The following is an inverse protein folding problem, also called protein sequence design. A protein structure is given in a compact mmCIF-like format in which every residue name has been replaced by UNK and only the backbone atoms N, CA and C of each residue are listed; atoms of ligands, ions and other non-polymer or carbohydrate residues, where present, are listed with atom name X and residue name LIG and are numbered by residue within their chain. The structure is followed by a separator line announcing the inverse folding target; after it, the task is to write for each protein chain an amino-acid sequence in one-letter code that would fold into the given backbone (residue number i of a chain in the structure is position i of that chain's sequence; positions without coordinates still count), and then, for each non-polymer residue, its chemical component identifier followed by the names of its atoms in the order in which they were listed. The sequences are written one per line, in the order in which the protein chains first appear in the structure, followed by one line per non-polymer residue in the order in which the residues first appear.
data_IF_305406607072
#
_entry.id   IF_305406607072
#
_cell.length_a   1.000
_cell.length_b   1.000
_cell.length_c   1.000
_cell.angle_alpha   90.00
_cell.angle_beta   90.00
_cell.angle_gamma   90.00
#
_symmetry.space_group_name_H-M   'P 1'
#
loop_
_entity.id
_entity.type
_entity.pdbx_description
1 polymer ?
#
# COMPACT_ATOMS: atom_id res chain seq x y z
N UNK A 1 -26.91 -15.48 -1.81
CA UNK A 1 -25.94 -16.35 -2.19
C UNK A 1 -24.81 -16.57 -1.16
N UNK A 2 -24.28 -17.71 -0.55
CA UNK A 2 -23.46 -17.94 -0.19
C UNK A 2 -22.16 -18.27 -0.41
N UNK A 3 -21.78 -16.92 -0.48
CA UNK A 3 -19.81 -17.43 -0.74
C UNK A 3 -19.34 -18.13 0.16
N UNK A 4 -17.83 -18.22 -0.26
CA UNK A 4 -17.17 -19.62 0.19
C UNK A 4 -16.84 -19.10 1.97
N UNK A 5 -17.14 -19.95 2.58
CA UNK A 5 -17.13 -19.17 3.93
C UNK A 5 -15.40 -19.13 4.27
N UNK A 6 -14.40 -19.53 3.80
CA UNK A 6 -13.36 -19.31 3.82
C UNK A 6 -12.28 -19.17 2.84
N UNK A 7 -11.57 -18.33 2.70
CA UNK A 7 -10.12 -17.87 1.67
C UNK A 7 -9.09 -18.37 2.25
N UNK A 8 -8.44 -18.99 0.92
CA UNK A 8 -6.91 -18.95 1.57
C UNK A 8 -5.55 -17.99 0.87
N UNK A 9 -4.91 -17.30 2.13
CA UNK A 9 -3.99 -16.20 1.33
C UNK A 9 -2.58 -17.04 0.89
N UNK A 10 -1.62 -17.18 0.26
CA UNK A 10 -0.42 -17.33 -0.05
C UNK A 10 0.32 -16.30 0.86
N UNK A 11 1.29 -17.60 1.60
CA UNK A 11 1.65 -17.09 3.20
C UNK A 11 3.07 -15.74 2.19
N UNK A 12 3.83 -16.10 1.44
CA UNK A 12 4.52 -15.58 0.81
C UNK A 12 3.73 -14.06 0.63
N UNK A 13 2.77 -14.21 -0.15
CA UNK A 13 1.87 -12.90 -1.03
C UNK A 13 1.93 -11.75 0.72
N UNK A 14 1.52 -12.32 1.62
CA UNK A 14 1.16 -12.19 3.16
C UNK A 14 2.50 -11.39 3.59
N UNK A 15 3.17 -12.34 4.00
CA UNK A 15 4.38 -11.15 3.64
C UNK A 15 4.88 -10.51 2.95
N UNK A 16 4.95 -10.24 1.84
CA UNK A 16 5.41 -9.10 0.79
C UNK A 16 4.54 -7.92 1.19
N UNK A 17 3.34 -8.14 1.46
CA UNK A 17 2.23 -7.11 1.74
C UNK A 17 2.50 -6.30 3.05
N UNK A 18 3.15 -7.44 3.71
CA UNK A 18 3.96 -7.03 5.04
C UNK A 18 5.17 -5.83 4.94
N UNK A 19 5.82 -6.64 5.04
CA UNK A 19 7.28 -6.25 4.23
C UNK A 19 7.39 -4.65 3.61
N UNK A 20 6.39 -4.57 2.62
CA UNK A 20 5.81 -3.60 1.61
C UNK A 20 5.86 -1.96 2.78
N UNK A 21 4.53 -2.54 3.98
CA UNK A 21 4.50 -0.95 4.66
C UNK A 21 5.51 -1.34 5.35
N UNK A 22 6.15 -2.16 5.79
CA UNK A 22 7.78 -1.68 6.67
C UNK A 22 8.58 -0.83 6.04
N UNK A 23 8.74 -1.01 4.63
CA UNK A 23 9.93 -0.49 4.01
C UNK A 23 9.34 1.21 3.85
N UNK A 24 7.93 1.42 3.64
CA UNK A 24 7.18 2.64 3.97
C UNK A 24 6.99 3.45 5.26
N UNK A 25 7.66 2.79 6.55
CA UNK A 25 7.21 2.94 7.65
C UNK A 25 6.23 3.29 8.32
N UNK A 26 5.59 1.91 7.65
CA UNK A 26 4.02 2.05 7.79
C UNK A 26 4.16 0.60 9.01
N UNK A 27 5.06 0.92 10.72
CA UNK A 27 4.19 -0.40 11.36
C UNK A 27 3.22 -0.85 11.71
N UNK A 28 2.93 0.52 12.46
CA UNK A 28 1.05 0.01 12.67
C UNK A 28 0.25 0.08 11.53
N UNK A 29 0.40 0.06 10.52
CA UNK A 29 -0.93 -0.53 9.83
C UNK A 29 -1.51 -1.23 9.51
N UNK A 30 -1.52 -2.16 10.76
CA UNK A 30 -2.65 -3.48 11.36
C UNK A 30 -3.72 -2.31 11.89
N UNK A 31 -3.24 -2.47 12.78
CA UNK A 31 -3.99 -1.05 13.81
C UNK A 31 -4.01 0.06 12.65
N UNK A 32 -3.90 0.88 11.73
CA UNK A 32 -4.66 1.99 11.02
C UNK A 32 -5.82 1.29 10.22
N UNK A 33 -5.51 0.26 9.75
CA UNK A 33 -6.67 -0.54 8.93
C UNK A 33 -7.59 -0.80 9.94
N UNK A 34 -7.51 -1.63 10.85
CA UNK A 34 -8.75 -1.89 12.01
C UNK A 34 -9.73 -0.22 12.80
N UNK A 35 -8.83 0.59 12.80
CA UNK A 35 -9.31 2.33 12.64
C UNK A 35 -10.31 2.28 11.90
N UNK A 36 -9.70 2.14 10.50
CA UNK A 36 -10.09 2.88 9.18
C UNK A 36 -11.63 2.09 9.41
N UNK A 37 -11.74 1.39 9.57
CA UNK A 37 -13.11 -0.10 9.55
C UNK A 37 -14.29 0.48 10.59
N UNK A 38 -13.85 1.12 11.67
CA UNK A 38 -14.32 2.14 12.62
C UNK A 38 -14.75 3.50 12.58
N UNK A 39 -13.81 4.13 10.99
CA UNK A 39 -14.74 5.34 11.05
C UNK A 39 -15.78 5.70 10.12
N UNK A 40 -16.72 6.68 10.58
CA UNK A 40 -17.83 6.82 10.21
C UNK A 40 -17.12 6.92 8.33
N UNK A 41 -18.63 7.14 7.97
CA UNK A 41 -18.69 7.43 6.14
C UNK A 41 -18.34 8.44 5.58
N UNK A 42 -18.36 9.88 6.82
CA UNK A 42 -18.80 11.03 5.80
C UNK A 42 -16.35 11.31 6.08
N UNK A 43 -16.02 10.61 6.81
CA UNK A 43 -14.40 10.53 7.52
C UNK A 43 -13.63 9.93 6.01
N UNK A 44 -14.64 8.53 5.76
CA UNK A 44 -14.15 7.57 4.61
C UNK A 44 -14.18 8.50 3.76
N UNK A 45 -15.41 9.03 3.12
CA UNK A 45 -15.32 9.94 1.59
C UNK A 45 -14.48 10.67 1.98
N UNK A 46 -14.50 11.70 3.24
CA UNK A 46 -13.43 13.11 2.49
C UNK A 46 -11.67 12.50 2.83
N UNK A 47 -11.31 11.13 3.17
CA UNK A 47 -10.59 10.64 2.90
C UNK A 47 -10.25 10.05 1.74
N UNK A 48 -11.16 9.40 0.85
CA UNK A 48 -10.84 9.07 -0.63
C UNK A 48 -10.85 9.43 -1.51
N UNK A 49 -11.64 11.34 -1.09
CA UNK A 49 -11.66 12.29 -1.63
C UNK A 49 -9.75 12.75 -2.27
N UNK A 50 -9.86 13.16 -1.02
CA UNK A 50 -8.01 13.48 -0.63
C UNK A 50 -7.45 12.48 -1.41
N UNK A 51 -7.21 11.70 -1.29
CA UNK A 51 -6.70 10.44 -1.67
C UNK A 51 -6.39 10.42 -3.26
N UNK A 52 -7.59 10.35 -3.76
CA UNK A 52 -7.69 10.46 -4.93
C UNK A 52 -7.37 11.84 -6.06
N UNK A 53 -7.45 13.31 -5.23
CA UNK A 53 -6.94 14.07 -5.60
C UNK A 53 -6.07 14.21 -5.72
N UNK A 54 -5.27 13.90 -4.89
CA UNK A 54 -3.83 14.08 -4.55
C UNK A 54 -2.45 13.55 -5.12
N UNK A 55 -3.23 12.60 -6.18
CA UNK A 55 -2.04 11.33 -6.47
C UNK A 55 -2.38 12.32 -8.19
N UNK A 56 -1.00 12.08 -8.98
CA UNK A 56 -1.18 12.33 -10.83
C UNK A 56 -1.77 11.08 -11.06
N UNK A 57 -2.12 10.89 -12.07
CA UNK A 57 -2.54 10.10 -12.91
C UNK A 57 -2.28 10.17 -14.00
N UNK A 58 -0.84 9.64 -14.39
CA UNK A 58 -0.42 9.13 -15.72
C UNK A 58 -0.84 8.05 -16.68
N UNK A 59 -1.77 8.19 -17.37
CA UNK A 59 -1.03 7.17 -18.50
C UNK A 59 0.33 6.73 -18.80
N UNK A 60 0.47 5.19 -18.41
CA UNK A 60 2.61 4.83 -18.20
C UNK A 60 1.96 3.43 -18.14
N UNK A 61 2.95 2.84 -19.14
CA UNK A 61 2.79 1.01 -19.03
C UNK A 61 3.28 1.07 -17.72
N UNK A 62 2.97 -0.31 -17.53
CA UNK A 62 2.96 -0.53 -16.33
C UNK A 62 4.22 -1.31 -16.32
N UNK A 63 5.05 -1.55 -17.33
CA UNK A 63 6.35 -1.80 -17.30
C UNK A 63 7.45 -0.67 -16.85
N UNK A 64 7.07 0.36 -17.22
CA UNK A 64 7.87 1.63 -16.36
C UNK A 64 7.49 1.49 -14.86
N UNK A 65 6.96 1.38 -14.19
CA UNK A 65 6.97 1.32 -12.75
C UNK A 65 7.47 0.56 -12.00
N UNK A 66 8.90 1.17 -11.36
CA UNK A 66 9.68 0.79 -10.62
C UNK A 66 9.39 0.80 -8.75
N UNK A 67 8.38 1.33 -8.42
CA UNK A 67 7.92 1.50 -7.15
C UNK A 67 6.09 1.71 -7.06
N UNK A 68 5.85 0.86 -5.89
CA UNK A 68 4.40 0.84 -5.35
C UNK A 68 3.86 2.05 -4.55
N UNK A 69 2.82 2.77 -5.17
CA UNK A 69 2.46 3.25 -3.95
C UNK A 69 1.87 3.37 -2.78
N UNK A 70 1.69 3.55 -1.65
CA UNK A 70 0.91 3.08 -0.30
C UNK A 70 0.11 4.60 0.53
N UNK A 71 -0.72 4.79 0.34
CA UNK A 71 -1.47 5.92 0.90
C UNK A 71 -1.83 5.64 2.68
N UNK A 72 -1.20 6.11 3.20
CA UNK A 72 -1.27 6.71 5.22
C UNK A 72 -2.45 7.32 5.08
N UNK A 73 -3.56 6.63 5.51
CA UNK A 73 -4.91 7.47 5.91
C UNK A 73 -4.85 8.22 6.96
N UNK A 74 -4.22 7.39 7.80
CA UNK A 74 -3.85 8.54 9.06
C UNK A 74 -3.28 9.82 9.19
N UNK A 75 -2.36 9.96 7.98
CA UNK A 75 -1.36 11.33 7.79
C UNK A 75 -1.94 11.92 6.74
N UNK A 76 -2.76 11.16 6.22
CA UNK A 76 -3.04 11.57 4.38
C UNK A 76 -1.94 11.84 3.39
N UNK A 77 -0.86 10.93 3.75
CA UNK A 77 0.37 11.05 2.78
C UNK A 77 0.65 9.90 1.94
N UNK A 78 1.57 9.62 0.74
CA UNK A 78 1.87 9.00 -0.16
C UNK A 78 2.87 8.21 0.08
N UNK A 79 3.43 6.83 0.39
CA UNK A 79 4.75 6.30 0.33
C UNK A 79 4.84 5.86 -0.86
N UNK A 80 6.21 6.23 -1.30
CA UNK A 80 6.50 5.14 -2.24
C UNK A 80 7.51 4.24 -2.01
N UNK A 81 7.14 3.17 -2.16
CA UNK A 81 8.17 1.49 -1.79
C UNK A 81 8.77 1.30 -3.15
N UNK A 82 10.00 1.26 -3.62
CA UNK A 82 10.91 0.43 -4.69
C UNK A 82 10.21 -1.07 -4.72
N UNK A 83 9.99 -1.56 -5.87
CA UNK A 83 9.54 -3.25 -6.21
C UNK A 83 10.64 -4.27 -5.76
N UNK A 84 12.16 -3.62 -5.85
CA UNK A 84 13.76 -4.17 -5.24
C UNK A 84 14.21 -3.04 -4.74
N UNK A 85 15.00 -3.66 -3.90
CA UNK A 85 16.13 -2.86 -3.47
C UNK A 85 16.95 -2.75 -4.61
N UNK A 86 17.71 -1.10 -4.46
CA UNK A 86 18.68 -0.97 -5.51
C UNK A 86 19.71 -2.25 -5.73
N UNK A 87 19.61 -2.57 -6.57
CA UNK A 87 21.23 -3.67 -6.83
C UNK A 87 22.21 -3.01 -6.47
N UNK A 88 22.50 -3.77 -5.20
CA UNK A 88 23.63 -3.53 -4.03
C UNK A 88 25.11 -3.34 -5.65
N UNK A 89 25.20 -2.42 -6.03
CA UNK A 89 26.53 -2.45 -7.42
C UNK A 89 27.65 -2.78 -6.26
N UNK A 90 27.84 -3.52 -5.71
CA UNK A 90 28.90 -4.02 -5.02
C UNK A 90 29.32 -5.77 -6.14
N UNK A 91 29.55 -5.79 -7.12
CA UNK A 91 30.39 -6.90 -7.77
C UNK A 91 30.08 -5.87 -9.92
N UNK A 92 31.59 -4.98 -9.21
CA UNK A 92 32.24 -5.77 -10.69
C UNK A 92 33.90 -4.86 -10.21
N UNK A 93 34.31 -5.29 -10.14
CA UNK A 93 36.04 -5.08 -10.09
C UNK A 93 36.86 -4.00 -9.99
#
# INVERSE_FOLDING_TARGET
MRGPLTFDVDPIVLAEYSRTRELAGLFAWQETHREVLNWNSQRLYQVAERTLGSIERLPRDAMGCKQVALFDPEFQQWHFVPYSEPDDDRSQA
#
